data_IF_487951523064
#
_entry.id   IF_487951523064
#
_cell.length_a   1.000
_cell.length_b   1.000
_cell.length_c   1.000
_cell.angle_alpha   90.00
_cell.angle_beta   90.00
_cell.angle_gamma   90.00
#
_symmetry.space_group_name_H-M   'P 1'
#
loop_
_entity.id
_entity.type
_entity.pdbx_description
1 polymer ?
#
# COMPACT_ATOMS: atom_id res chain seq x y z
N UNK A 1 4.73 22.63 -14.68
CA UNK A 1 5.69 22.22 -15.07
C UNK A 1 6.74 21.45 -13.87
N UNK A 2 7.47 20.39 -14.02
CA UNK A 2 7.68 18.67 -13.03
C UNK A 2 8.98 19.55 -12.71
N UNK A 3 9.16 19.41 -11.58
CA UNK A 3 10.75 19.86 -10.61
C UNK A 3 11.55 18.14 -11.35
N UNK A 4 12.95 18.81 -10.86
CA UNK A 4 13.87 18.28 -11.42
C UNK A 4 13.44 16.68 -10.58
N UNK A 5 13.55 16.54 -9.33
CA UNK A 5 12.92 15.47 -8.63
C UNK A 5 11.85 14.48 -8.99
N UNK A 6 10.53 15.61 -9.65
CA UNK A 6 9.28 14.78 -10.39
C UNK A 6 9.84 13.87 -11.63
N UNK A 7 10.76 14.67 -12.82
CA UNK A 7 11.37 14.01 -13.58
C UNK A 7 12.27 12.73 -13.70
N UNK A 8 13.17 12.94 -12.18
CA UNK A 8 13.81 11.60 -11.71
C UNK A 8 12.43 10.52 -11.22
N UNK A 9 12.29 11.08 -11.05
CA UNK A 9 10.82 9.77 -10.35
C UNK A 9 10.04 9.20 -11.36
N UNK A 10 9.66 10.22 -12.37
CA UNK A 10 9.08 9.38 -13.82
C UNK A 10 10.03 8.64 -14.54
N UNK A 11 11.27 8.88 -14.42
CA UNK A 11 12.21 8.54 -15.26
C UNK A 11 12.64 6.92 -14.88
N UNK A 12 12.57 7.06 -13.49
CA UNK A 12 12.36 5.45 -12.60
C UNK A 12 11.44 4.26 -12.83
N UNK A 13 10.32 5.11 -13.03
CA UNK A 13 8.83 4.42 -13.02
C UNK A 13 8.57 3.73 -14.28
N UNK A 14 9.15 4.84 -15.24
CA UNK A 14 9.25 4.47 -16.74
C UNK A 14 10.24 3.14 -16.90
N UNK A 15 11.26 3.37 -16.31
CA UNK A 15 12.32 2.44 -16.49
C UNK A 15 11.75 1.07 -16.08
N UNK A 16 11.02 1.15 -14.44
CA UNK A 16 10.42 -0.28 -14.15
C UNK A 16 8.65 -0.62 -15.03
N UNK A 17 8.34 0.33 -15.70
CA UNK A 17 7.40 -0.13 -16.52
C UNK A 17 7.71 -0.79 -17.90
N UNK A 18 8.60 -0.33 -18.37
CA UNK A 18 9.17 -1.15 -19.84
C UNK A 18 9.72 -2.41 -19.41
N UNK A 19 9.91 -3.07 -18.62
CA UNK A 19 10.12 -4.68 -18.22
C UNK A 19 8.80 -5.18 -17.00
N UNK A 20 7.66 -5.33 -18.02
CA UNK A 20 6.82 -6.29 -17.08
C UNK A 20 6.91 -7.27 -15.98
N UNK A 21 8.01 -8.27 -16.31
CA UNK A 21 8.52 -9.65 -15.13
C UNK A 21 8.94 -8.51 -14.17
N UNK A 22 9.56 -7.67 -13.98
CA UNK A 22 10.70 -7.03 -13.08
C UNK A 22 9.80 -6.63 -12.30
N UNK A 23 8.55 -5.78 -12.99
CA UNK A 23 7.47 -5.11 -11.86
C UNK A 23 6.66 -6.15 -11.08
N UNK A 24 6.36 -7.28 -12.17
CA UNK A 24 5.89 -8.20 -11.23
C UNK A 24 6.64 -9.35 -10.00
N UNK A 25 8.18 -9.03 -10.08
CA UNK A 25 8.78 -9.36 -9.25
C UNK A 25 9.24 -8.50 -8.02
N UNK A 26 9.07 -7.24 -8.16
CA UNK A 26 9.42 -6.14 -7.31
C UNK A 26 7.86 -6.39 -6.26
N UNK A 27 6.59 -6.49 -7.15
CA UNK A 27 5.42 -6.77 -6.12
C UNK A 27 5.32 -7.72 -5.21
N UNK A 28 5.60 -9.15 -5.97
CA UNK A 28 6.06 -10.29 -5.18
C UNK A 28 6.85 -10.08 -4.10
N UNK A 29 7.96 -9.55 -4.15
CA UNK A 29 9.15 -9.45 -3.04
C UNK A 29 8.07 -8.76 -2.23
N UNK A 30 7.77 -7.34 -2.01
CA UNK A 30 7.09 -6.62 -1.48
C UNK A 30 6.15 -7.11 -0.72
N UNK A 31 5.02 -8.11 -1.67
CA UNK A 31 4.37 -8.56 -1.07
C UNK A 31 4.37 -10.01 0.28
N UNK A 32 5.66 -10.41 -0.23
CA UNK A 32 6.17 -11.67 0.60
C UNK A 32 7.13 -11.18 1.60
N UNK A 33 7.67 -10.51 1.65
CA UNK A 33 8.68 -9.88 2.74
C UNK A 33 8.06 -9.21 3.80
N UNK A 34 6.74 -8.44 3.76
CA UNK A 34 6.34 -7.62 4.72
C UNK A 34 4.74 -8.75 5.02
N UNK A 35 4.65 -9.66 4.64
CA UNK A 35 3.30 -10.33 5.23
C UNK A 35 3.72 -11.41 6.18
N UNK A 36 5.27 -11.67 6.16
CA UNK A 36 5.46 -12.51 7.30
C UNK A 36 6.49 -11.65 8.56
N UNK A 37 6.04 -12.15 9.60
CA UNK A 37 7.00 -11.43 11.12
C UNK A 37 8.12 -12.42 11.24
N UNK A 38 8.59 -13.25 10.55
CA UNK A 38 9.68 -14.18 11.31
C UNK A 38 10.83 -13.78 9.67
N UNK A 39 11.80 -13.34 10.51
CA UNK A 39 12.68 -12.92 9.42
C UNK A 39 13.79 -14.03 8.53
N UNK A 40 13.59 -15.48 8.81
CA UNK A 40 13.86 -16.40 7.82
C UNK A 40 13.30 -17.19 7.42
N UNK A 41 11.77 -16.75 6.89
CA UNK A 41 10.89 -17.28 6.69
C UNK A 41 10.48 -16.00 5.18
N UNK A 42 10.72 -14.83 5.51
CA UNK A 42 11.01 -13.71 4.51
C UNK A 42 11.85 -13.95 3.98
N UNK A 43 13.38 -14.48 4.56
CA UNK A 43 14.26 -14.19 3.60
C UNK A 43 14.09 -15.51 2.97
N UNK A 44 13.87 -16.73 3.19
CA UNK A 44 13.76 -17.92 2.35
C UNK A 44 12.80 -17.36 1.18
N UNK A 45 11.84 -17.21 1.21
CA UNK A 45 10.67 -16.38 0.60
C UNK A 45 11.33 -15.78 -0.57
N UNK A 46 11.74 -14.01 -0.41
CA UNK A 46 12.54 -13.50 -0.64
C UNK A 46 14.21 -14.07 -1.99
N UNK A 47 14.75 -15.24 -1.07
CA UNK A 47 15.60 -15.77 -2.16
C UNK A 47 14.62 -16.72 -3.01
N UNK A 48 13.72 -17.09 -2.82
CA UNK A 48 13.07 -17.96 -4.02
C UNK A 48 12.61 -17.38 -4.55
N UNK A 49 12.07 -15.92 -4.58
CA UNK A 49 11.56 -15.39 -6.24
C UNK A 49 12.62 -14.95 -6.94
N UNK A 50 14.07 -14.72 -6.14
CA UNK A 50 14.97 -14.07 -7.15
C UNK A 50 15.74 -15.08 -7.58
N UNK A 51 15.76 -16.42 -7.18
CA UNK A 51 15.97 -17.69 -7.84
C UNK A 51 15.49 -18.07 -9.02
N UNK A 52 13.54 -17.88 -8.83
CA UNK A 52 12.73 -18.35 -9.66
C UNK A 52 12.95 -17.28 -10.64
N UNK A 53 13.18 -15.47 -10.34
CA UNK A 53 12.68 -14.91 -11.26
C UNK A 53 13.41 -13.89 -12.10
N UNK A 54 14.48 -13.91 -10.82
CA UNK A 54 16.05 -13.09 -11.19
C UNK A 54 15.62 -11.44 -10.89
N UNK A 55 16.71 -11.12 -10.13
CA UNK A 55 17.04 -9.94 -9.63
C UNK A 55 16.76 -8.55 -10.79
N UNK A 56 15.55 -7.91 -10.46
CA UNK A 56 15.12 -6.92 -11.35
C UNK A 56 15.99 -6.31 -11.85
N UNK A 57 15.60 -5.54 -13.36
CA UNK A 57 16.69 -4.74 -13.97
C UNK A 57 16.71 -3.55 -13.72
N UNK A 58 15.60 -2.72 -13.34
CA UNK A 58 15.52 -1.77 -13.41
C UNK A 58 16.23 -1.22 -11.65
N UNK A 59 16.48 -1.94 -10.69
CA UNK A 59 17.93 -1.96 -9.72
C UNK A 59 19.25 -1.21 -10.40
N UNK A 60 19.74 0.11 -9.76
CA UNK A 60 20.94 -0.03 -9.93
C UNK A 60 22.36 -0.52 -9.44
N UNK A 61 23.16 -0.34 -10.28
CA UNK A 61 24.20 -1.59 -10.00
C UNK A 61 24.82 -1.74 -8.57
N UNK A 62 24.66 -0.71 -7.55
CA UNK A 62 24.69 -1.20 -6.34
C UNK A 62 23.55 -2.29 -6.01
N UNK A 63 22.64 -1.65 -5.91
CA UNK A 63 21.27 -2.23 -5.62
C UNK A 63 21.15 -3.95 -6.45
N UNK A 64 21.85 -4.42 -7.16
CA UNK A 64 21.85 -5.95 -7.71
C UNK A 64 22.69 -6.41 -7.34
N UNK A 65 24.19 -5.59 -6.76
CA UNK A 65 24.82 -6.78 -5.96
C UNK A 65 24.66 -6.68 -4.60
N UNK A 66 23.91 -5.92 -4.05
CA UNK A 66 23.39 -5.92 -2.64
C UNK A 66 22.44 -7.30 -2.64
N UNK A 67 21.06 -7.52 -3.66
CA UNK A 67 19.95 -8.30 -4.03
C UNK A 67 21.02 -9.42 -4.44
N UNK A 68 22.17 -9.95 -5.55
CA UNK A 68 22.87 -10.85 -5.30
C UNK A 68 23.71 -11.32 -4.31
N UNK A 69 23.91 -10.28 -3.29
CA UNK A 69 24.51 -10.77 -2.30
C UNK A 69 23.78 -11.42 -1.28
N UNK A 70 22.75 -10.68 -1.08
CA UNK A 70 21.13 -11.03 -0.28
C UNK A 70 20.97 -13.30 -0.63
N UNK A 71 20.58 -12.83 -2.10
CA UNK A 71 20.16 -14.55 -3.04
C UNK A 71 21.41 -15.03 -2.56
N UNK A 72 22.65 -14.75 -2.41
CA UNK A 72 23.53 -16.21 -2.06
C UNK A 72 24.12 -16.30 -0.42
N UNK A 73 23.53 -15.02 0.54
CA UNK A 73 24.05 -15.29 1.89
C UNK A 73 22.89 -15.02 2.64
N UNK A 74 21.97 -14.03 2.47
CA UNK A 74 21.05 -13.98 2.98
C UNK A 74 20.43 -14.92 4.31
N UNK A 75 20.70 -15.97 3.38
CA UNK A 75 19.95 -17.24 4.89
C UNK A 75 20.99 -17.72 5.76
N UNK A 76 22.29 -17.07 5.78
CA UNK A 76 23.13 -16.98 7.17
C UNK A 76 22.99 -16.44 8.08
N UNK A 77 22.48 -15.02 8.13
CA UNK A 77 22.27 -13.86 8.91
C UNK A 77 21.21 -12.99 7.98
N UNK A 78 19.86 -13.89 8.51
CA UNK A 78 18.54 -13.42 8.27
C UNK A 78 18.24 -12.03 8.77
N UNK A 79 18.43 -12.18 10.37
CA UNK A 79 18.28 -10.55 10.82
C UNK A 79 18.85 -9.41 10.72
N UNK A 80 20.26 -9.52 10.20
CA UNK A 80 20.83 -8.63 9.30
C UNK A 80 20.43 -8.19 7.82
N UNK A 81 20.58 -9.45 7.08
CA UNK A 81 20.38 -9.51 5.73
C UNK A 81 18.86 -9.11 5.07
N UNK A 82 17.86 -9.33 6.02
CA UNK A 82 16.09 -8.84 5.80
C UNK A 82 16.00 -7.72 5.89
N UNK A 83 16.78 -6.50 6.75
CA UNK A 83 16.32 -5.16 6.97
C UNK A 83 17.07 -4.43 6.35
N UNK A 84 18.29 -4.69 5.42
CA UNK A 84 18.85 -3.77 4.64
C UNK A 84 17.78 -4.06 3.03
N UNK A 85 17.54 -5.27 2.82
CA UNK A 85 16.75 -5.67 1.95
C UNK A 85 15.25 -4.84 1.78
N UNK A 86 15.05 -4.77 3.31
CA UNK A 86 13.29 -4.43 3.16
C UNK A 86 14.20 -2.56 2.93
N UNK A 87 15.15 -1.72 3.30
CA UNK A 87 15.19 -0.39 3.68
C UNK A 87 15.33 -0.19 2.12
N UNK A 88 16.19 -1.03 1.18
CA UNK A 88 16.50 -0.96 -0.11
C UNK A 88 14.68 -1.27 -1.35
N UNK A 89 13.87 -2.07 -0.53
CA UNK A 89 12.55 -2.30 -1.36
C UNK A 89 12.10 -0.89 -1.07
N UNK A 90 12.07 -0.32 0.68
CA UNK A 90 11.24 0.69 0.91
C UNK A 90 11.77 2.15 -0.52
N UNK A 91 13.15 2.24 -0.22
CA UNK A 91 13.93 3.05 -1.11
C UNK A 91 13.17 3.50 -2.59
N UNK A 92 13.04 2.17 -3.03
CA UNK A 92 12.60 1.95 -4.64
C UNK A 92 11.46 2.23 -4.49
N UNK A 93 10.31 1.86 -3.67
CA UNK A 93 8.91 1.90 -3.51
C UNK A 93 8.36 3.22 -3.00
N UNK A 94 9.30 4.25 -2.31
CA UNK A 94 8.53 5.15 -1.81
C UNK A 94 8.47 6.10 -2.21
N UNK A 95 8.18 6.28 -3.42
CA UNK A 95 7.77 7.24 -4.56
C UNK A 95 5.90 6.61 -4.89
N UNK A 96 5.81 5.50 -4.53
CA UNK A 96 4.12 4.85 -4.97
C UNK A 96 3.82 4.56 -3.94
N UNK A 97 4.30 3.84 -3.05
CA UNK A 97 4.49 3.02 -1.72
C UNK A 97 4.56 3.17 -0.50
N UNK A 98 4.45 3.99 0.22
CA UNK A 98 4.48 5.18 1.38
C UNK A 98 4.69 4.18 2.91
N UNK A 99 5.53 3.76 3.90
CA UNK A 99 5.52 3.15 4.76
C UNK A 99 4.15 3.50 5.68
N UNK A 100 3.47 2.45 6.36
CA UNK A 100 2.01 3.13 6.94
C UNK A 100 1.83 3.30 8.50
N UNK A 101 3.79 3.98 8.84
CA UNK A 101 3.98 3.87 9.84
C UNK A 101 2.88 5.65 10.07
N UNK A 102 2.62 6.06 11.37
CA UNK A 102 1.95 7.25 11.21
C UNK A 102 2.76 8.73 11.21
N UNK A 103 3.87 8.71 11.67
CA UNK A 103 5.02 9.54 11.34
C UNK A 103 5.32 9.64 10.23
N UNK A 104 5.70 8.85 9.36
CA UNK A 104 5.82 8.59 7.87
C UNK A 104 5.35 9.07 7.38
N UNK A 105 3.49 8.78 7.38
CA UNK A 105 2.83 8.87 6.58
C UNK A 105 2.09 10.63 6.61
N UNK A 106 2.13 10.93 8.15
CA UNK A 106 1.67 12.20 8.52
C UNK A 106 2.69 13.42 7.96
N UNK A 107 3.59 13.31 8.28
CA UNK A 107 4.91 14.71 7.57
C UNK A 107 5.08 14.39 5.99
N UNK A 108 4.66 13.28 5.13
CA UNK A 108 4.30 13.38 3.77
C UNK A 108 3.24 14.31 3.46
N UNK A 109 2.27 13.73 4.45
CA UNK A 109 0.64 14.27 3.82
C UNK A 109 1.30 16.12 4.27
N UNK A 110 1.40 16.27 5.47
CA UNK A 110 1.79 17.21 5.80
C UNK A 110 2.62 18.35 4.48
N UNK A 111 4.00 17.92 4.37
CA UNK A 111 4.84 18.49 3.17
C UNK A 111 4.05 18.55 1.85
N UNK A 112 3.30 17.12 1.12
CA UNK A 112 2.30 17.62 0.51
C UNK A 112 1.05 18.67 0.38
N UNK A 113 0.84 18.88 1.53
CA UNK A 113 -0.64 20.00 2.05
C UNK A 113 0.39 21.60 1.83
N UNK A 114 1.68 21.70 1.90
CA UNK A 114 1.96 22.77 1.67
C UNK A 114 2.73 23.12 0.40
N UNK A 115 2.69 21.94 -0.70
CA UNK A 115 2.80 22.28 -2.00
C UNK A 115 1.67 22.12 -2.60
N UNK A 116 0.12 22.43 -1.91
CA UNK A 116 -1.05 22.67 -1.96
C UNK A 116 -1.82 21.30 -2.79
N UNK A 117 -1.28 20.28 -2.80
CA UNK A 117 -1.63 18.99 -2.96
C UNK A 117 -2.41 18.43 -2.33
N UNK A 118 -3.51 18.06 -2.82
CA UNK A 118 -4.49 17.46 -1.56
C UNK A 118 -4.10 15.45 -2.05
N UNK A 119 -4.21 15.23 -0.78
CA UNK A 119 -4.03 13.83 -0.82
C UNK A 119 -5.39 12.82 -0.52
N UNK A 120 -5.69 11.37 -1.66
CA UNK A 120 -6.55 10.64 -1.11
C UNK A 120 -5.53 9.65 -0.56
N UNK A 121 -5.25 8.91 0.52
CA UNK A 121 -4.40 8.17 1.43
C UNK A 121 -5.84 6.64 0.87
N UNK A 122 -4.80 5.58 0.39
CA UNK A 122 -5.46 4.37 0.11
C UNK A 122 -4.61 3.29 0.62
N UNK A 123 -5.03 2.77 1.70
CA UNK A 123 -4.32 1.50 2.21
C UNK A 123 -4.35 0.29 1.43
N UNK A 124 -2.58 0.05 1.48
CA UNK A 124 -2.41 -0.88 0.08
C UNK A 124 -3.15 -2.92 1.07
N UNK A 125 -3.58 -3.08 -0.29
CA UNK A 125 -4.23 -4.67 0.48
C UNK A 125 -5.10 -5.18 -0.74
N UNK A 126 -5.41 -6.45 -0.86
CA UNK A 126 -6.42 -6.51 -1.62
C UNK A 126 -7.39 -7.48 -1.20
N UNK A 127 -8.19 -8.62 -1.64
CA UNK A 127 -8.89 -9.45 -1.77
C UNK A 127 -8.43 -9.94 -0.10
N UNK A 128 -9.52 -9.81 1.13
CA UNK A 128 -8.89 -11.01 2.11
C UNK A 128 -9.87 -11.65 2.33
N UNK A 129 -8.96 -13.40 3.09
CA UNK A 129 -9.53 -14.26 3.09
C UNK A 129 -10.14 -14.67 4.64
N UNK A 130 -10.59 -13.85 5.48
CA UNK A 130 -11.35 -14.09 6.86
C UNK A 130 -12.24 -12.50 7.05
N UNK A 131 -13.35 -13.05 7.98
CA UNK A 131 -13.97 -12.28 9.16
C UNK A 131 -13.18 -11.24 9.49
N UNK A 132 -12.33 -12.33 10.58
CA UNK A 132 -11.54 -10.94 11.07
C UNK A 132 -10.55 -10.01 10.68
N UNK A 133 -9.90 -10.67 9.17
CA UNK A 133 -9.37 -9.60 8.90
C UNK A 133 -10.14 -8.62 8.17
N UNK A 134 -11.00 -9.03 7.74
CA UNK A 134 -11.96 -7.56 7.33
C UNK A 134 -12.18 -6.83 8.78
N UNK A 135 -12.93 -6.98 9.56
CA UNK A 135 -12.92 -6.46 10.93
C UNK A 135 -11.73 -5.31 11.12
N UNK A 136 -10.33 -6.02 11.27
CA UNK A 136 -9.09 -5.25 11.35
C UNK A 136 -8.90 -4.30 10.45
N UNK A 137 -9.08 -4.35 8.91
CA UNK A 137 -8.93 -3.18 8.18
C UNK A 137 -9.88 -2.59 7.96
N UNK A 138 -11.64 -3.04 8.27
CA UNK A 138 -12.40 -1.78 8.54
C UNK A 138 -11.94 -0.47 9.36
N UNK A 139 -11.47 -1.50 10.74
CA UNK A 139 -10.83 -0.49 11.59
C UNK A 139 -9.87 0.34 11.53
N UNK A 140 -8.90 -0.04 10.82
CA UNK A 140 -7.75 0.56 10.42
C UNK A 140 -8.16 1.81 9.21
N UNK A 141 -9.24 1.57 8.63
CA UNK A 141 -9.69 3.33 8.07
C UNK A 141 -10.42 3.63 8.97
N UNK A 142 -11.69 3.57 9.75
CA UNK A 142 -12.19 4.01 10.64
C UNK A 142 -10.55 4.73 12.01
N UNK A 143 -9.86 4.20 11.88
CA UNK A 143 -8.82 4.93 12.63
C UNK A 143 -8.29 6.23 11.36
N UNK A 144 -7.87 5.84 10.43
CA UNK A 144 -7.19 6.59 9.85
C UNK A 144 -8.25 7.75 9.10
N UNK A 145 -9.33 7.96 9.19
CA UNK A 145 -10.56 9.03 9.32
C UNK A 145 -10.44 9.48 10.66
N UNK A 146 -9.84 9.36 11.63
CA UNK A 146 -9.15 10.08 12.78
C UNK A 146 -8.24 11.00 12.86
N UNK A 147 -7.17 10.80 11.99
CA UNK A 147 -6.21 11.44 11.72
C UNK A 147 -6.27 13.20 11.11
N UNK A 148 -5.94 13.56 11.96
CA UNK A 148 -5.84 15.39 11.41
C UNK A 148 -5.32 15.84 10.11
N UNK A 149 -4.28 14.78 9.44
CA UNK A 149 -3.97 15.32 8.18
C UNK A 149 -4.48 14.58 6.82
N UNK A 150 -5.16 13.47 7.24
CA UNK A 150 -6.11 12.93 5.93
C UNK A 150 -7.59 13.29 5.88
N UNK A 151 -7.43 13.59 4.75
CA UNK A 151 -8.96 14.33 4.22
C UNK A 151 -10.05 13.44 3.25
N UNK A 152 -9.09 12.74 2.88
CA UNK A 152 -9.63 11.54 2.09
C UNK A 152 -9.24 10.30 2.14
N UNK A 153 -9.90 9.08 2.24
CA UNK A 153 -9.68 7.53 2.65
C UNK A 153 -10.30 6.70 1.15
N UNK A 154 -9.49 6.21 0.47
CA UNK A 154 -10.27 5.19 -0.50
C UNK A 154 -10.20 3.69 -0.09
N UNK A 155 -11.27 2.96 -0.47
CA UNK A 155 -11.50 2.08 0.06
C UNK A 155 -11.55 1.21 -0.68
N UNK A 156 -11.65 -0.40 -0.89
CA UNK A 156 -12.36 -1.50 -1.63
C UNK A 156 -13.27 -2.32 -1.31
N UNK A 157 -14.21 -2.42 -1.63
CA UNK A 157 -14.92 -3.52 -0.98
C UNK A 157 -14.70 -4.88 -0.75
N UNK A 158 -13.72 -5.03 -1.29
CA UNK A 158 -13.20 -6.44 -1.10
C UNK A 158 -12.42 -6.42 -0.21
N UNK A 159 -11.82 -5.43 0.61
CA UNK A 159 -11.23 -5.58 1.70
C UNK A 159 -11.98 -5.45 2.88
N UNK A 160 -12.95 -4.91 2.80
CA UNK A 160 -13.93 -4.43 3.96
C UNK A 160 -15.41 -5.78 4.72
N UNK A 161 -15.17 -7.16 3.35
CA UNK A 161 -15.94 -8.28 3.38
C UNK A 161 -15.22 -9.06 2.71
N UNK A 162 -14.84 -10.10 3.61
CA UNK A 162 -14.37 -11.97 3.03
C UNK A 162 -14.91 -12.35 2.22
N UNK A 163 -16.74 -12.56 1.92
CA UNK A 163 -17.31 -13.68 1.91
C UNK A 163 -18.69 -13.03 0.57
N UNK A 164 -17.87 -12.23 -0.14
CA UNK A 164 -18.30 -11.52 -1.04
C UNK A 164 -18.72 -12.62 -2.41
N UNK A 165 -20.07 -12.62 -2.37
CA UNK A 165 -20.55 -13.62 -2.95
C UNK A 165 -21.92 -13.66 -4.38
N UNK A 166 -21.84 -13.75 -4.95
CA UNK A 166 -22.70 -13.69 -6.35
C UNK A 166 -24.20 -14.30 -5.73
N UNK A 167 -23.77 -15.54 -5.29
CA UNK A 167 -25.06 -16.34 -4.76
C UNK A 167 -26.07 -15.96 -3.61
N UNK A 168 -25.25 -15.33 -2.91
CA UNK A 168 -25.38 -14.62 -1.58
C UNK A 168 -25.86 -12.80 -1.64
N UNK A 169 -25.97 -12.69 -2.88
CA UNK A 169 -26.31 -11.22 -3.11
C UNK A 169 -26.94 -10.33 -1.97
N UNK A 170 -28.49 -10.80 -1.78
CA UNK A 170 -29.14 -9.69 -0.87
C UNK A 170 -27.92 -9.79 0.44
N UNK A 171 -27.29 -10.98 0.72
CA UNK A 171 -26.62 -10.83 2.58
C UNK A 171 -25.04 -10.04 2.25
N UNK A 172 -24.73 -10.22 1.04
CA UNK A 172 -23.57 -9.57 0.48
C UNK A 172 -23.58 -8.10 0.69
N UNK A 173 -24.63 -7.33 -0.10
CA UNK A 173 -25.12 -6.07 -0.22
C UNK A 173 -25.85 -5.49 1.53
N UNK A 174 -26.17 -6.44 2.03
CA UNK A 174 -26.34 -6.06 3.56
C UNK A 174 -25.33 -5.99 4.73
N UNK A 175 -24.40 -6.44 4.37
CA UNK A 175 -23.00 -6.65 5.37
C UNK A 175 -22.47 -5.36 4.93
N UNK A 176 -22.38 -5.21 3.66
CA UNK A 176 -21.43 -4.56 2.95
C UNK A 176 -21.82 -2.77 3.52
N UNK A 177 -23.16 -2.54 3.17
CA UNK A 177 -24.21 -1.43 3.20
C UNK A 177 -23.80 -0.97 4.92
N UNK A 178 -23.94 -1.71 5.91
CA UNK A 178 -23.58 -1.86 6.96
C UNK A 178 -22.26 -1.00 7.85
N UNK A 179 -21.41 -1.66 6.74
CA UNK A 179 -19.94 -1.05 7.01
C UNK A 179 -19.73 -0.07 6.37
N UNK A 180 -20.28 0.16 4.99
CA UNK A 180 -20.09 1.48 4.18
C UNK A 180 -20.50 2.70 5.56
N UNK A 181 -22.00 2.13 5.75
CA UNK A 181 -22.47 3.29 6.73
C UNK A 181 -21.35 3.91 7.73
N UNK A 182 -21.16 2.60 8.35
CA UNK A 182 -19.85 3.39 9.45
C UNK A 182 -18.98 4.27 8.94
N UNK A 183 -18.42 3.78 8.06
CA UNK A 183 -17.33 4.49 7.63
C UNK A 183 -17.88 5.74 7.23
N UNK A 184 -18.82 6.31 6.04
CA UNK A 184 -19.57 7.12 5.95
C UNK A 184 -19.60 8.27 7.20
N UNK A 185 -20.70 7.73 7.86
CA UNK A 185 -20.90 8.46 9.13
C UNK A 185 -19.79 8.91 9.93
N UNK A 186 -18.68 7.79 10.32
CA UNK A 186 -17.21 8.51 10.92
C UNK A 186 -16.70 9.61 10.14
N UNK A 187 -16.74 9.39 8.68
CA UNK A 187 -16.11 10.55 7.75
C UNK A 187 -16.52 11.97 7.99
N UNK A 188 -18.41 12.05 7.66
CA UNK A 188 -19.00 12.87 7.82
C UNK A 188 -19.01 13.91 9.19
N UNK A 189 -18.19 12.92 10.46
CA UNK A 189 -18.40 13.78 11.45
C UNK A 189 -17.11 14.38 11.55
N UNK A 190 -16.14 13.29 11.15
CA UNK A 190 -14.50 13.74 10.99
C UNK A 190 -14.57 15.13 10.13
N UNK A 191 -13.81 15.71 10.66
CA UNK A 191 -13.14 17.50 10.11
C UNK A 191 -11.95 17.40 9.42
N UNK A 192 -11.95 18.42 8.51
CA UNK A 192 -10.42 18.42 7.99
C UNK A 192 -9.98 20.10 7.93
N UNK A 193 -9.22 20.53 8.34
CA UNK A 193 -9.13 22.20 7.85
C UNK A 193 -8.12 21.54 7.02
N UNK A 194 -8.75 22.54 5.67
CA UNK A 194 -7.65 22.78 4.58
C UNK A 194 -7.04 24.00 4.38
N UNK A 195 -5.74 24.36 3.82
CA UNK A 195 -4.71 25.54 3.85
C UNK A 195 -5.44 26.63 3.66
N UNK A 196 -6.73 26.75 3.27
CA UNK A 196 -6.98 28.34 2.92
C UNK A 196 -8.67 28.57 4.10
N UNK A 197 -7.75 27.55 5.02
CA UNK A 197 -8.86 28.15 6.27
C UNK A 197 -10.50 27.39 6.49
N UNK A 198 -10.90 26.78 5.07
CA UNK A 198 -11.97 26.19 5.06
C UNK A 198 -11.65 24.68 5.91
N UNK A 199 -12.93 24.70 6.84
CA UNK A 199 -13.04 23.22 7.76
C UNK A 199 -14.29 22.30 6.62
N UNK A 200 -13.46 20.98 6.81
CA UNK A 200 -14.83 20.66 5.52
C UNK A 200 -15.25 18.80 6.72
N UNK A 201 -15.96 18.16 5.88
CA UNK A 201 -16.09 16.95 6.27
C UNK A 201 -15.11 15.96 5.39
N UNK A 202 -14.79 15.09 5.84
CA UNK A 202 -13.67 14.32 5.29
C UNK A 202 -14.70 13.35 4.73
N UNK A 203 -14.01 12.67 3.69
CA UNK A 203 -14.47 11.60 2.28
C UNK A 203 -13.83 10.62 2.05
N UNK A 204 -14.63 9.55 1.96
CA UNK A 204 -14.29 8.41 1.21
C UNK A 204 -14.65 7.95 0.18
N UNK A 205 -14.18 7.73 -0.71
CA UNK A 205 -14.13 7.12 -1.87
C UNK A 205 -14.03 5.75 -1.97
N UNK A 206 -14.75 5.30 -2.84
CA UNK A 206 -14.88 3.67 -3.16
C UNK A 206 -14.11 3.34 -4.48
N UNK A 207 -13.35 2.81 -4.48
CA UNK A 207 -12.22 2.43 -5.63
C UNK A 207 -13.32 1.11 -6.30
N UNK A 208 -13.54 0.89 -7.32
CA UNK A 208 -14.55 -0.39 -8.02
C UNK A 208 -13.06 -1.43 -8.51
N UNK A 209 -13.23 -2.27 -8.38
CA UNK A 209 -11.86 -3.08 -8.65
C UNK A 209 -12.38 -4.13 -9.83
N UNK A 210 -13.27 -4.44 -9.56
CA UNK A 210 -14.09 -5.80 -10.46
C UNK A 210 -15.59 -5.46 -11.07
N UNK A 211 -15.08 -6.04 -12.27
CA UNK A 211 -16.55 -5.89 -12.86
C UNK A 211 -18.14 -6.16 -12.46
N UNK A 212 -17.93 -7.58 -11.52
CA UNK A 212 -19.04 -8.14 -11.08
C UNK A 212 -19.21 -7.82 -9.72
N UNK A 213 -18.62 -6.71 -9.46
CA UNK A 213 -18.69 -6.00 -8.14
C UNK A 213 -19.65 -4.68 -8.57
N UNK A 214 -19.87 -4.13 -9.35
CA UNK A 214 -20.27 -3.20 -10.21
C UNK A 214 -22.09 -2.62 -10.04
N UNK A 215 -22.43 -4.19 -9.93
CA UNK A 215 -24.10 -4.08 -9.83
C UNK A 215 -24.57 -4.45 -8.48
#
# INVERSE_FOLDING_TARGET
LQTPSERRQQAELDRMLQTPSDKATLALMTDQAFRTSDPARAVEHLTHILDVQGVPRFFGPIDRTLMKGFQSFGGFVPGVALPLVKEQMHKETANVILPGEMEVLTRHLGERRVEGVRMNVNFLGEAILSEPEAERRLQQYLQGLQWDEVEVVSIKISTVYSQISPLAREHTVTVLCDRLERLFRTADRARFTRPDGRVVSKFVYLDMEEYRDKE
#
